data_IF_065844408590
#
_entry.id   IF_065844408590
#
_cell.length_a   1.000
_cell.length_b   1.000
_cell.length_c   1.000
_cell.angle_alpha   90.00
_cell.angle_beta   90.00
_cell.angle_gamma   90.00
#
_symmetry.space_group_name_H-M   'P 1'
#
loop_
_entity.id
_entity.type
_entity.pdbx_description
1 polymer ?
#
# COMPACT_ATOMS: atom_id res chain seq x y z
N UNK A 1 -53.02 3.59 4.93
CA UNK A 1 -52.03 4.32 4.33
C UNK A 1 -50.81 4.90 4.87
N UNK A 2 -50.88 4.58 5.98
CA UNK A 2 -49.36 5.07 6.62
C UNK A 2 -48.81 3.40 6.84
N UNK A 3 -49.22 2.54 7.46
CA UNK A 3 -48.88 1.16 7.60
C UNK A 3 -48.02 0.61 6.25
N UNK A 4 -48.63 0.69 4.83
CA UNK A 4 -48.15 0.70 3.72
C UNK A 4 -46.79 1.19 3.30
N UNK A 5 -46.93 2.74 3.79
CA UNK A 5 -45.35 3.47 3.34
C UNK A 5 -44.59 3.36 4.41
N UNK A 6 -45.11 2.94 5.32
CA UNK A 6 -43.76 2.05 6.60
C UNK A 6 -42.98 0.97 6.02
N UNK A 7 -43.74 -0.09 6.13
CA UNK A 7 -43.41 -1.37 5.27
C UNK A 7 -42.52 -1.26 4.21
N UNK A 8 -42.96 -0.08 3.21
CA UNK A 8 -42.28 0.32 1.79
C UNK A 8 -41.01 0.43 2.13
N UNK A 9 -40.73 1.71 2.99
CA UNK A 9 -39.59 2.00 3.45
C UNK A 9 -38.57 0.89 4.58
N UNK A 10 -39.27 0.33 5.02
CA UNK A 10 -38.01 -0.30 5.77
C UNK A 10 -37.69 -1.91 4.60
N UNK A 11 -38.82 -1.88 3.57
CA UNK A 11 -38.33 -3.03 2.89
C UNK A 11 -37.00 -2.39 1.80
N UNK A 12 -37.29 -0.78 1.72
CA UNK A 12 -36.26 -0.62 0.44
C UNK A 12 -34.72 -0.55 1.45
N UNK A 13 -34.73 0.12 2.79
CA UNK A 13 -33.52 0.30 3.74
C UNK A 13 -32.82 -1.26 3.84
N UNK A 14 -33.70 -2.75 3.78
CA UNK A 14 -33.28 -3.61 3.98
C UNK A 14 -32.54 -4.44 2.62
N UNK A 15 -33.25 -3.87 1.19
CA UNK A 15 -32.69 -4.20 0.03
C UNK A 15 -31.76 -3.41 -0.04
N UNK A 16 -31.86 -2.18 0.43
CA UNK A 16 -29.82 -1.19 0.14
C UNK A 16 -28.86 -1.82 0.98
N UNK A 17 -29.37 -2.15 2.24
CA UNK A 17 -28.10 -3.17 3.19
C UNK A 17 -27.79 -4.55 2.74
N UNK A 18 -28.82 -4.92 1.88
CA UNK A 18 -28.06 -6.29 1.21
C UNK A 18 -27.68 -6.00 0.15
N UNK A 19 -27.90 -5.30 -0.87
CA UNK A 19 -27.31 -5.44 -2.30
C UNK A 19 -25.63 -4.30 -2.09
N UNK A 20 -25.66 -3.41 -0.83
CA UNK A 20 -24.16 -3.14 -0.16
C UNK A 20 -23.40 -4.41 -0.71
N UNK A 21 -22.72 -4.71 -1.64
CA UNK A 21 -21.64 -5.70 -1.18
C UNK A 21 -20.64 -4.92 -0.37
N UNK A 22 -20.38 -5.55 0.84
CA UNK A 22 -19.10 -5.50 1.72
C UNK A 22 -18.05 -5.61 1.06
N UNK A 23 -17.95 -4.22 0.55
CA UNK A 23 -16.17 -4.40 -0.41
C UNK A 23 -14.87 -5.16 1.02
N UNK A 24 -15.22 -6.13 1.32
CA UNK A 24 -14.47 -7.05 2.10
C UNK A 24 -13.22 -6.25 1.09
N UNK A 25 -11.55 -6.35 1.47
CA UNK A 25 -10.75 -6.67 0.86
C UNK A 25 -10.62 -8.15 0.65
N UNK A 26 -10.47 -8.55 -0.29
CA UNK A 26 -10.04 -9.45 -0.75
C UNK A 26 -8.68 -10.05 -0.75
N UNK A 27 -8.19 -10.47 0.34
CA UNK A 27 -6.53 -10.65 0.30
C UNK A 27 -5.84 -11.85 -0.86
N UNK A 28 -7.19 -12.27 -1.08
CA UNK A 28 -6.81 -13.64 -2.25
C UNK A 28 -5.98 -13.22 -4.10
N UNK A 29 -5.75 -12.02 -3.91
CA UNK A 29 -5.17 -11.75 -4.76
C UNK A 29 -3.52 -10.57 -4.59
N UNK A 30 -2.70 -11.43 -5.05
CA UNK A 30 -1.49 -11.12 -5.44
C UNK A 30 -0.88 -9.59 -6.20
N UNK A 31 -1.51 -8.32 -5.41
CA UNK A 31 -1.39 -6.59 -5.71
C UNK A 31 -2.05 -6.44 -5.25
N UNK A 32 -1.65 -4.96 -4.95
CA UNK A 32 -2.49 -4.15 -4.37
C UNK A 32 -2.83 -3.05 -5.28
N UNK A 33 -3.42 -2.79 -5.60
CA UNK A 33 -4.62 -1.46 -6.67
C UNK A 33 -3.41 -0.69 -7.28
N UNK A 34 -3.57 0.19 -8.05
CA UNK A 34 -2.96 1.29 -8.32
C UNK A 34 -3.95 2.37 -9.00
N UNK A 35 -4.09 3.29 -8.21
CA UNK A 35 -4.47 4.53 -8.58
C UNK A 35 -3.67 5.73 -9.27
N UNK A 36 -4.35 5.81 -10.68
CA UNK A 36 -4.16 6.91 -11.38
C UNK A 36 -4.72 8.42 -10.67
N UNK A 37 -3.45 9.44 -9.77
CA UNK A 37 -4.25 10.17 -9.38
C UNK A 37 -4.98 11.36 -10.01
N UNK A 38 -6.57 11.66 -9.76
CA UNK A 38 -7.54 12.37 -10.56
C UNK A 38 -7.65 11.26 -11.95
N UNK A 39 -7.68 10.25 -12.18
CA UNK A 39 -8.11 10.05 -13.24
C UNK A 39 -7.47 10.09 -14.38
N UNK A 40 -6.50 11.18 -14.37
CA UNK A 40 -5.41 11.83 -15.35
C UNK A 40 -4.18 12.34 -14.61
N UNK A 41 -3.68 13.20 -15.89
CA UNK A 41 -2.66 13.99 -15.66
C UNK A 41 -2.58 14.81 -14.16
N UNK A 42 -1.64 14.32 -13.27
CA UNK A 42 -1.58 15.68 -12.02
C UNK A 42 -0.96 16.91 -12.43
N UNK A 43 -1.96 17.74 -12.96
CA UNK A 43 -1.97 19.38 -13.21
C UNK A 43 -3.15 20.48 -12.59
N UNK A 44 -2.80 21.39 -12.32
CA UNK A 44 -3.76 22.46 -11.55
C UNK A 44 -4.98 22.29 -12.60
N UNK A 45 -6.36 21.35 -11.41
CA UNK A 45 -7.34 20.80 -12.05
C UNK A 45 -8.38 22.46 -11.90
N UNK A 46 -9.54 22.29 -12.93
CA UNK A 46 -10.23 23.26 -13.30
C UNK A 46 -11.43 23.53 -12.23
N UNK A 47 -11.17 23.10 -10.87
CA UNK A 47 -12.31 23.45 -9.76
C UNK A 47 -11.53 23.23 -8.62
N UNK A 48 -11.55 23.79 -7.51
CA UNK A 48 -10.97 23.57 -5.83
C UNK A 48 -11.72 22.73 -5.78
N UNK A 49 -10.79 21.57 -5.35
CA UNK A 49 -11.30 20.30 -4.51
C UNK A 49 -12.09 19.29 -5.03
N UNK A 50 -11.58 19.12 -6.75
CA UNK A 50 -11.98 18.00 -7.36
C UNK A 50 -10.77 17.22 -7.11
N UNK A 51 -9.16 17.04 -6.22
CA UNK A 51 -8.39 15.72 -6.09
C UNK A 51 -8.81 15.51 -4.86
N UNK A 52 -9.94 16.62 -4.01
CA UNK A 52 -10.28 16.19 -2.64
C UNK A 52 -11.35 14.98 -2.92
N UNK A 53 -12.17 15.71 -3.99
CA UNK A 53 -13.42 14.85 -4.27
C UNK A 53 -13.17 13.35 -5.04
N UNK A 54 -12.15 13.36 -5.51
CA UNK A 54 -11.67 12.29 -6.33
C UNK A 54 -10.78 11.38 -5.04
N UNK A 55 -10.27 11.45 -4.21
CA UNK A 55 -9.69 10.69 -3.10
C UNK A 55 -11.14 10.44 -2.67
N UNK A 56 -12.12 11.25 -1.57
CA UNK A 56 -13.11 10.58 -1.06
C UNK A 56 -14.20 9.56 -1.91
N UNK A 57 -13.91 9.53 -2.98
CA UNK A 57 -14.44 8.07 -3.69
C UNK A 57 -13.71 6.70 -3.86
N UNK A 58 -12.78 7.04 -3.45
CA UNK A 58 -11.37 5.96 -2.93
C UNK A 58 -11.61 5.70 -1.80
N UNK A 59 -11.35 3.99 -1.75
CA UNK A 59 -11.02 3.56 -0.53
C UNK A 59 -9.31 2.82 -0.67
N UNK A 60 -8.36 3.67 0.18
CA UNK A 60 -6.78 3.10 0.07
C UNK A 60 -6.54 2.24 1.25
N UNK A 61 -6.07 1.30 0.53
CA UNK A 61 -5.06 0.05 1.93
C UNK A 61 -3.81 0.41 2.06
N UNK A 62 -3.49 -0.08 2.74
CA UNK A 62 -1.79 -0.81 2.55
C UNK A 62 -1.52 -1.71 1.61
N UNK A 63 -0.60 -1.30 0.64
CA UNK A 63 -0.59 -2.44 -0.41
C UNK A 63 -0.56 -1.57 -1.35
N UNK A 64 -1.59 -0.72 -1.54
CA UNK A 64 -2.14 -0.22 -2.30
C UNK A 64 -0.34 1.07 -3.37
N UNK A 65 -0.97 1.40 -4.22
CA UNK A 65 -0.04 2.23 -4.56
C UNK A 65 -0.59 3.69 -5.68
N UNK A 66 0.11 4.66 -5.20
CA UNK A 66 -0.60 6.46 -6.04
C UNK A 66 0.22 6.20 -7.48
N UNK A 67 -0.29 6.33 -8.49
CA UNK A 67 0.72 7.11 -9.72
C UNK A 67 0.51 8.54 -9.89
N UNK A 68 1.36 8.90 -10.05
CA UNK A 68 1.61 11.01 -10.40
C UNK A 68 2.43 10.42 -11.67
N UNK A 69 1.15 10.91 -12.62
CA UNK A 69 1.69 11.26 -13.80
C UNK A 69 1.45 13.11 -14.09
N UNK A 70 2.43 13.36 -14.44
CA UNK A 70 2.98 14.59 -15.00
C UNK A 70 4.26 14.90 -15.40
N UNK A 71 4.51 16.27 -16.30
CA UNK A 71 5.31 16.69 -17.26
C UNK A 71 6.45 17.14 -16.36
N UNK A 72 7.47 16.73 -16.09
CA UNK A 72 8.62 17.34 -15.10
C UNK A 72 9.20 18.73 -15.57
N UNK A 73 9.31 19.50 -14.49
CA UNK A 73 9.75 20.84 -14.79
C UNK A 73 7.98 21.76 -14.87
N UNK A 74 6.98 21.12 -15.47
CA UNK A 74 6.09 22.06 -15.42
C UNK A 74 5.00 21.57 -14.15
N UNK A 75 5.45 20.60 -13.16
CA UNK A 75 4.65 19.91 -12.10
C UNK A 75 5.62 19.28 -11.22
N UNK A 76 5.02 18.92 -9.90
CA UNK A 76 6.05 18.28 -9.20
C UNK A 76 4.87 17.59 -7.93
N UNK A 77 5.81 16.52 -7.42
CA UNK A 77 4.67 15.87 -6.37
C UNK A 77 5.66 16.09 -5.55
N UNK A 78 5.07 16.94 -3.81
CA UNK A 78 6.14 16.79 -2.43
C UNK A 78 4.96 16.12 -1.54
N UNK A 79 5.23 15.34 -1.00
CA UNK A 79 4.97 14.77 0.51
C UNK A 79 5.30 15.24 1.07
N UNK A 80 4.56 15.99 1.85
CA UNK A 80 4.46 17.26 3.35
C UNK A 80 3.49 16.59 4.33
N UNK A 81 3.70 17.93 5.61
CA UNK A 81 3.22 17.35 6.75
C UNK A 81 2.10 18.22 6.43
N UNK A 82 0.63 17.94 7.15
CA UNK A 82 -0.70 18.63 7.23
C UNK A 82 -0.76 20.26 7.39
N UNK A 83 0.39 20.77 8.07
CA UNK A 83 0.56 22.25 8.48
C UNK A 83 1.09 22.88 6.73
N UNK A 84 2.24 22.19 6.31
CA UNK A 84 2.76 23.07 4.80
C UNK A 84 1.62 22.41 3.95
N UNK A 85 0.88 21.63 4.10
CA UNK A 85 -0.43 21.09 2.97
C UNK A 85 -1.37 22.22 2.92
N UNK A 86 -2.07 22.46 4.37
CA UNK A 86 -2.92 23.92 4.64
C UNK A 86 -2.73 25.06 4.09
N UNK A 87 -1.06 25.25 4.04
CA UNK A 87 -0.30 26.68 4.30
C UNK A 87 -0.18 26.94 2.62
N UNK A 88 -0.50 25.86 1.98
CA UNK A 88 0.56 25.49 0.44
C UNK A 88 2.37 25.70 0.94
N UNK A 89 2.58 25.92 1.43
CA UNK A 89 4.41 25.94 1.81
C UNK A 89 4.80 24.58 1.77
N UNK A 90 6.13 24.68 1.08
CA UNK A 90 6.99 23.60 1.26
C UNK A 90 8.33 23.98 2.04
N UNK A 91 8.77 24.42 2.91
CA UNK A 91 10.16 24.61 3.97
C UNK A 91 10.98 23.21 4.12
N UNK A 92 10.23 22.06 4.08
CA UNK A 92 10.67 21.16 4.67
C UNK A 92 9.60 20.21 4.49
N UNK A 93 9.95 19.65 2.74
CA UNK A 93 8.98 18.63 2.37
C UNK A 93 9.71 17.10 2.97
N UNK A 94 8.63 15.74 3.43
CA UNK A 94 8.75 14.95 3.76
C UNK A 94 9.50 13.90 2.17
N UNK A 95 9.19 14.05 1.47
CA UNK A 95 9.50 13.57 -0.25
C UNK A 95 9.75 14.44 -1.30
N UNK A 96 10.04 14.39 -2.37
CA UNK A 96 10.21 15.17 -3.19
C UNK A 96 9.91 14.41 -4.38
N UNK A 97 9.25 14.62 -5.55
CA UNK A 97 9.50 14.10 -6.47
C UNK A 97 9.29 15.08 -7.62
N UNK A 98 10.35 15.32 -8.50
CA UNK A 98 11.16 16.23 -10.00
C UNK A 98 10.20 15.78 -11.15
N UNK A 99 10.60 14.17 -11.21
CA UNK A 99 9.96 13.88 -12.67
C UNK A 99 9.30 12.65 -12.07
N UNK A 100 7.73 12.73 -13.48
CA UNK A 100 6.78 11.71 -13.35
C UNK A 100 7.21 10.57 -14.86
N UNK A 101 6.42 10.02 -14.86
CA UNK A 101 4.96 9.33 -13.58
C UNK A 101 6.12 8.95 -12.70
N UNK A 102 5.65 9.15 -11.08
CA UNK A 102 6.06 8.17 -10.22
C UNK A 102 4.96 7.27 -9.40
N UNK A 103 5.17 6.26 -9.09
CA UNK A 103 4.68 5.30 -8.58
C UNK A 103 4.84 5.39 -7.22
N UNK A 104 3.90 5.78 -6.03
CA UNK A 104 4.44 6.18 -4.29
C UNK A 104 3.37 4.32 -3.76
N UNK A 105 4.00 3.70 -3.22
CA UNK A 105 3.38 2.78 -2.50
C UNK A 105 2.74 3.21 -1.03
N UNK A 106 1.92 2.81 -0.83
CA UNK A 106 1.16 3.02 0.28
C UNK A 106 1.27 1.69 1.29
N UNK A 107 2.51 2.19 2.09
CA UNK A 107 2.90 0.86 3.36
C UNK A 107 2.51 1.33 4.55
N UNK A 108 1.88 2.39 5.19
CA UNK A 108 1.91 2.19 6.43
C UNK A 108 -0.11 2.96 6.12
N UNK A 109 -0.44 2.84 7.04
CA UNK A 109 -1.61 3.50 8.02
C UNK A 109 -1.43 4.83 8.11
N UNK A 110 -2.62 5.88 7.80
CA UNK A 110 -2.92 7.05 8.07
C UNK A 110 -3.12 8.27 6.88
N UNK A 111 -3.23 9.58 7.59
CA UNK A 111 -3.02 10.53 6.39
C UNK A 111 -1.98 10.63 5.73
N UNK A 112 -1.76 10.98 4.04
CA UNK A 112 -0.81 11.72 3.48
C UNK A 112 -1.26 12.26 2.76
N UNK A 113 -0.46 13.60 2.90
CA UNK A 113 -0.34 14.63 2.10
C UNK A 113 0.48 15.13 0.77
N UNK A 114 0.02 15.55 -0.21
CA UNK A 114 0.81 15.30 -1.42
C UNK A 114 0.48 17.23 -1.84
N UNK A 115 1.19 17.94 -2.86
CA UNK A 115 0.54 19.14 -3.28
C UNK A 115 1.99 19.32 -4.38
N UNK A 116 1.70 20.02 -5.39
CA UNK A 116 2.57 20.68 -6.16
C UNK A 116 3.23 21.86 -5.82
N UNK A 117 4.81 22.10 -5.44
CA UNK A 117 4.90 23.42 -5.23
C UNK A 117 5.51 24.80 -6.10
N UNK A 118 5.20 24.04 -7.30
CA UNK A 118 5.40 24.81 -8.45
C UNK A 118 4.49 26.29 -8.44
N UNK A 119 4.96 27.84 -8.34
CA UNK A 119 4.30 29.24 -7.99
C UNK A 119 3.11 28.90 -7.02
N UNK A 120 1.97 29.70 -7.81
CA UNK A 120 0.43 29.12 -6.93
C UNK A 120 -0.43 28.00 -6.97
N UNK A 121 0.23 26.44 -7.57
CA UNK A 121 -0.90 26.12 -8.10
C UNK A 121 -1.24 25.09 -6.70
N UNK A 122 -0.79 24.26 -5.83
CA UNK A 122 -1.05 24.33 -4.32
C UNK A 122 -2.42 25.03 -4.29
N UNK A 123 -2.51 26.19 -4.63
CA UNK A 123 -3.88 27.49 -4.28
C UNK A 123 -4.87 27.38 -5.34
N UNK A 124 -4.39 27.12 -6.15
CA UNK A 124 -5.45 26.61 -6.79
C UNK A 124 -5.88 25.25 -7.02
N UNK A 125 -5.40 24.09 -6.19
CA UNK A 125 -6.71 23.39 -5.58
C UNK A 125 -5.42 21.87 -6.28
N UNK A 126 -3.62 21.97 -7.15
CA UNK A 126 -3.64 20.95 -7.17
C UNK A 126 -2.12 20.15 -5.86
N UNK A 127 -3.85 19.72 -5.03
CA UNK A 127 -2.91 19.03 -3.68
C UNK A 127 -4.12 17.91 -3.60
N UNK A 128 -3.62 16.94 -2.69
CA UNK A 128 -5.19 15.96 -2.13
C UNK A 128 -3.86 15.20 -0.97
N UNK A 129 -5.27 14.80 -0.33
CA UNK A 129 -4.65 13.79 0.58
C UNK A 129 -5.79 12.71 0.94
N UNK A 130 -4.28 11.48 0.94
CA UNK A 130 -4.60 9.87 0.84
C UNK A 130 -5.00 10.01 2.51
N UNK A 131 -6.55 8.98 2.52
CA UNK A 131 -6.24 8.02 4.11
C UNK A 131 -6.31 6.71 3.96
N UNK A 132 -5.29 6.10 3.78
CA UNK A 132 -5.09 4.62 3.98
C UNK A 132 -5.65 4.09 5.51
N UNK A 133 -5.98 3.36 4.79
CA UNK A 133 -6.54 1.99 5.85
C UNK A 133 -6.02 0.93 5.97
N UNK A 134 -5.63 0.12 7.05
CA UNK A 134 -5.49 -1.56 6.96
C UNK A 134 -6.72 -1.78 6.60
N UNK A 135 -6.48 -3.57 5.87
CA UNK A 135 -7.82 -4.06 5.41
C UNK A 135 -7.67 -4.99 6.42
N UNK A 136 -9.46 -4.87 7.03
CA UNK A 136 -9.69 -6.19 8.18
C UNK A 136 -9.18 -7.28 7.24
N UNK A 137 -7.89 -7.90 7.98
CA UNK A 137 -7.98 -9.16 7.90
C UNK A 137 -8.67 -9.93 8.72
N UNK A 138 -9.46 -10.43 7.85
CA UNK A 138 -10.41 -11.70 8.85
C UNK A 138 -9.16 -12.47 10.03
N UNK A 139 -9.72 -12.19 11.13
CA UNK A 139 -9.30 -12.57 12.42
C UNK A 139 -8.69 -13.72 12.23
N UNK A 140 -7.56 -14.16 12.32
CA UNK A 140 -6.86 -15.33 11.95
C UNK A 140 -7.76 -16.52 12.73
N UNK A 141 -8.07 -17.57 12.12
CA UNK A 141 -8.98 -18.39 12.58
C UNK A 141 -8.51 -18.95 14.15
N UNK A 142 -9.03 -19.31 15.21
CA UNK A 142 -8.24 -19.72 16.08
C UNK A 142 -7.54 -21.20 15.92
N UNK A 143 -6.16 -21.35 15.91
CA UNK A 143 -5.56 -22.63 15.31
C UNK A 143 -6.23 -23.94 16.53
N UNK A 144 -6.95 -24.80 15.99
CA UNK A 144 -7.36 -25.68 16.42
C UNK A 144 -6.12 -26.43 17.65
N UNK A 145 -6.45 -27.02 18.84
CA UNK A 145 -5.90 -26.91 20.05
C UNK A 145 -4.84 -28.33 19.48
N UNK A 146 -3.64 -27.74 19.84
CA UNK A 146 -2.35 -29.08 19.44
C UNK A 146 -2.40 -30.13 20.24
N UNK A 147 -2.80 -31.61 19.59
CA UNK A 147 -2.96 -32.68 20.64
C UNK A 147 -1.76 -32.96 21.46
N UNK A 148 -2.26 -33.52 23.09
CA UNK A 148 -0.68 -33.77 24.44
C UNK A 148 0.11 -34.44 23.21
N UNK A 149 1.50 -33.75 23.62
CA UNK A 149 2.57 -34.84 23.68
C UNK A 149 2.77 -35.82 24.25
N UNK A 150 2.86 -36.61 23.76
CA UNK A 150 3.04 -38.34 24.02
C UNK A 150 4.64 -37.97 25.36
N UNK A 151 4.61 -38.63 26.42
CA UNK A 151 6.24 -38.36 26.98
C UNK A 151 7.08 -39.36 26.29
N UNK A 152 8.07 -38.78 26.49
CA UNK A 152 9.66 -39.96 26.29
C UNK A 152 9.67 -40.90 27.32
N UNK A 153 9.88 -42.60 27.05
CA UNK A 153 10.38 -42.96 27.83
C UNK A 153 11.69 -43.19 28.47
N UNK A 154 11.67 -43.63 29.82
CA UNK A 154 13.06 -43.22 30.93
C UNK A 154 14.32 -43.39 30.51
N UNK A 155 14.89 -42.96 30.42
CA UNK A 155 16.60 -43.15 30.50
C UNK A 155 17.22 -43.48 31.35
N UNK A 156 18.02 -44.81 31.16
CA UNK A 156 18.81 -45.59 31.99
C UNK A 156 19.76 -45.09 32.90
N UNK A 157 20.05 -45.05 34.39
CA UNK A 157 21.81 -44.34 34.62
C UNK A 157 22.51 -45.30 33.96
N UNK A 158 23.65 -44.83 33.71
CA UNK A 158 25.22 -45.96 33.51
C UNK A 158 26.25 -44.62 34.39
N UNK A 159 27.02 -45.59 34.98
CA UNK A 159 28.26 -44.83 36.17
C UNK A 159 29.03 -44.59 35.21
N UNK A 160 30.09 -43.35 35.47
CA UNK A 160 31.35 -42.88 35.71
C UNK A 160 31.92 -44.41 36.76
N UNK A 161 33.20 -44.40 36.83
CA UNK A 161 34.54 -44.15 37.15
C UNK A 161 35.98 -43.65 36.54
N UNK A 162 36.23 -42.66 37.28
CA UNK A 162 38.25 -42.38 37.55
C UNK A 162 39.25 -42.37 36.82
N UNK A 163 40.07 -41.37 35.98
CA UNK A 163 41.14 -41.01 37.05
C UNK A 163 42.40 -41.77 36.52
N UNK A 164 43.45 -41.20 35.96
CA UNK A 164 44.14 -40.24 36.78
C UNK A 164 44.93 -39.01 35.61
N UNK A 165 46.05 -38.21 36.29
CA UNK A 165 45.85 -36.85 36.04
C UNK A 165 47.88 -36.77 35.87
N UNK A 166 47.84 -35.21 34.41
CA UNK A 166 48.74 -34.47 34.32
C UNK A 166 50.13 -34.90 33.70
N UNK A 167 50.94 -34.07 33.88
CA UNK A 167 51.32 -32.94 32.22
C UNK A 167 52.17 -32.96 31.74
N UNK A 168 52.93 -32.22 30.75
CA UNK A 168 52.28 -30.97 30.56
C UNK A 168 53.06 -30.65 28.72
N UNK A 169 52.50 -29.10 28.62
CA UNK A 169 53.07 -28.72 27.29
C UNK A 169 54.59 -28.08 27.08
N UNK A 170 54.88 -28.08 26.03
CA UNK A 170 55.21 -26.81 26.04
C UNK A 170 54.60 -26.15 24.04
N UNK A 171 54.35 -24.38 24.45
CA UNK A 171 54.49 -23.64 23.63
C UNK A 171 55.34 -23.83 22.31
N UNK A 172 54.40 -23.07 21.13
CA UNK A 172 55.28 -22.04 20.28
C UNK A 172 54.84 -21.40 19.53
N UNK A 173 54.98 -19.70 19.70
CA UNK A 173 54.67 -18.86 19.19
C UNK A 173 54.72 -18.39 17.83
N UNK A 174 53.80 -17.86 17.15
CA UNK A 174 54.30 -16.55 15.94
C UNK A 174 54.53 -17.36 14.39
N UNK A 175 53.51 -16.94 13.07
CA UNK A 175 54.14 -16.70 12.06
C UNK A 175 55.18 -15.28 11.45
N UNK A 176 55.42 -14.90 10.54
CA UNK A 176 54.52 -14.50 9.01
C UNK A 176 55.18 -14.65 7.83
N UNK A 177 55.08 -13.80 6.73
CA UNK A 177 54.95 -13.51 5.43
C UNK A 177 55.73 -14.17 4.26
N UNK A 178 55.75 -13.95 3.22
CA UNK A 178 55.38 -13.10 1.98
C UNK A 178 55.31 -13.75 0.93
N UNK A 179 54.25 -13.01 -0.08
CA UNK A 179 53.97 -12.50 -1.20
C UNK A 179 53.70 -13.43 -2.37
N UNK A 180 53.06 -13.26 -3.61
CA UNK A 180 53.74 -12.85 -4.64
C UNK A 180 52.16 -12.18 -5.26
N UNK A 181 52.19 -10.76 -5.99
CA UNK A 181 51.91 -10.09 -7.03
C UNK A 181 50.46 -9.90 -7.70
N UNK A 182 49.85 -8.56 -7.53
CA UNK A 182 48.70 -8.35 -8.11
C UNK A 182 49.70 -7.68 -9.45
N UNK A 183 49.20 -7.33 -10.41
CA UNK A 183 48.88 -6.32 -11.19
C UNK A 183 47.37 -6.09 -12.21
N UNK A 184 46.27 -5.21 -11.96
CA UNK A 184 44.98 -4.75 -12.11
C UNK A 184 45.02 -4.41 -13.98
N UNK A 185 44.47 -3.56 -14.74
CA UNK A 185 43.09 -2.93 -14.49
C UNK A 185 42.02 -2.92 -15.04
N UNK A 186 40.37 -2.78 -14.81
CA UNK A 186 39.54 -2.36 -15.64
C UNK A 186 38.71 -3.02 -17.40
N UNK A 187 37.48 -3.59 -16.98
CA UNK A 187 36.34 -3.22 -18.18
C UNK A 187 35.43 -2.89 -17.62
N UNK A 188 34.64 -1.63 -17.97
CA UNK A 188 33.38 -1.45 -18.26
C UNK A 188 32.32 -2.48 -18.58
N UNK A 189 30.92 -2.85 -18.30
CA UNK A 189 29.86 -3.07 -18.76
C UNK A 189 28.95 -2.79 -18.32
N UNK A 190 28.20 -2.35 -19.29
CA UNK A 190 26.36 -1.60 -19.06
C UNK A 190 25.58 -2.78 -19.56
N UNK A 191 24.49 -3.46 -18.53
CA UNK A 191 23.79 -4.79 -18.66
C UNK A 191 22.36 -4.31 -17.83
N UNK A 192 21.29 -3.95 -18.87
CA UNK A 192 19.76 -3.93 -18.54
C UNK A 192 19.60 -4.94 -17.99
N UNK A 193 18.44 -5.31 -17.44
CA UNK A 193 17.46 -6.37 -17.18
C UNK A 193 15.79 -5.95 -17.04
N UNK A 194 15.54 -6.17 -18.17
CA UNK A 194 13.96 -5.74 -18.67
C UNK A 194 13.63 -7.37 -19.01
N UNK A 195 12.78 -7.85 -17.73
CA UNK A 195 11.74 -8.68 -17.34
C UNK A 195 10.40 -8.30 -18.39
N UNK A 196 9.73 -10.08 -18.17
CA UNK A 196 8.83 -9.97 -19.48
C UNK A 196 7.50 -8.64 -20.09
N UNK A 197 7.13 -8.85 -20.86
CA UNK A 197 5.82 -7.93 -21.75
C UNK A 197 4.73 -9.42 -21.45
N UNK A 198 3.54 -8.65 -20.14
CA UNK A 198 2.54 -9.40 -19.74
C UNK A 198 1.34 -8.08 -19.89
N UNK A 199 0.97 -7.89 -21.24
CA UNK A 199 -0.58 -7.37 -21.74
C UNK A 199 -1.88 -7.79 -21.02
N UNK A 200 -2.27 -7.58 -20.26
CA UNK A 200 -3.67 -7.67 -19.42
C UNK A 200 -4.71 -6.60 -19.86
N UNK A 201 -5.27 -6.93 -21.03
CA UNK A 201 -6.40 -6.24 -21.01
C UNK A 201 -7.16 -6.18 -20.33
N UNK A 202 -7.34 -4.35 -20.41
CA UNK A 202 -8.75 -3.74 -20.12
C UNK A 202 -10.16 -4.55 -20.04
N UNK A 203 -10.53 -5.06 -19.25
CA UNK A 203 -11.90 -5.69 -19.78
C UNK A 203 -12.91 -4.99 -19.20
N UNK A 204 -13.15 -4.16 -19.59
CA UNK A 204 -14.57 -2.57 -19.74
C UNK A 204 -16.03 -2.97 -19.56
N UNK A 205 -15.94 -3.79 -18.07
CA UNK A 205 -17.70 -3.98 -17.57
C UNK A 205 -17.75 -3.43 -15.98
N UNK A 206 -17.11 -2.37 -15.73
CA UNK A 206 -17.92 -1.99 -14.29
C UNK A 206 -18.94 -0.61 -14.60
N UNK A 207 -18.41 -0.12 -15.97
CA UNK A 207 -18.98 1.38 -15.76
C UNK A 207 -20.70 1.06 -15.99
N UNK A 208 -21.16 0.03 -15.96
CA UNK A 208 -22.67 -0.21 -15.67
C UNK A 208 -23.69 -0.50 -15.54
N UNK A 209 -23.33 -0.28 -14.38
CA UNK A 209 -23.39 -0.83 -12.77
C UNK A 209 -23.62 -0.15 -11.71
N UNK A 210 -23.03 1.25 -11.81
CA UNK A 210 -23.19 2.56 -10.61
C UNK A 210 -24.31 3.22 -11.85
N UNK A 211 -24.63 3.38 -12.75
CA UNK A 211 -25.79 4.40 -13.35
C UNK A 211 -26.82 4.11 -13.59
N UNK A 212 -27.25 2.23 -12.91
CA UNK A 212 -28.29 1.80 -12.69
C UNK A 212 -28.60 2.14 -10.83
N UNK A 213 -27.71 2.34 -9.99
CA UNK A 213 -28.14 2.76 -8.92
C UNK A 213 -28.29 3.95 -8.71
N UNK A 214 -27.76 5.12 -9.45
CA UNK A 214 -28.23 6.01 -9.61
C UNK A 214 -29.56 6.73 -10.27
N UNK A 215 -29.27 5.75 -10.69
CA UNK A 215 -31.43 5.88 -11.89
C UNK A 215 -32.15 5.52 -10.48
N UNK A 216 -32.24 4.09 -9.95
CA UNK A 216 -33.19 3.80 -8.58
C UNK A 216 -33.28 4.84 -7.37
N UNK A 217 -32.26 5.40 -7.52
CA UNK A 217 -32.52 6.79 -6.25
C UNK A 217 -33.06 7.76 -6.58
N UNK A 218 -32.97 8.22 -8.15
CA UNK A 218 -33.52 8.93 -8.54
C UNK A 218 -35.40 8.42 -8.79
N UNK A 219 -35.46 7.53 -9.14
CA UNK A 219 -36.88 7.02 -9.29
C UNK A 219 -37.58 6.83 -7.78
N UNK A 220 -36.95 6.32 -6.85
CA UNK A 220 -37.40 6.42 -5.51
C UNK A 220 -37.48 8.08 -5.06
N UNK A 221 -37.24 8.80 -5.42
CA UNK A 221 -37.21 10.19 -4.96
C UNK A 221 -38.57 10.89 -5.81
N UNK A 222 -39.07 10.03 -6.87
CA UNK A 222 -40.00 10.76 -7.58
C UNK A 222 -41.64 10.03 -7.11
N UNK A 223 -41.51 8.75 -6.74
CA UNK A 223 -42.40 7.83 -6.44
C UNK A 223 -42.51 8.11 -4.64
N UNK A 224 -42.46 8.82 -4.00
CA UNK A 224 -42.68 9.09 -2.56
C UNK A 224 -43.22 10.42 -2.43
#
# INVERSE_FOLDING_TARGET
>A
MAVQREFCIILAVMVVVLVVPSYGCSQNGSGGLRYSVGDTFWAIPPIVGYYSNWSSNHFFKIGDSLVFDFEAGRFNVLQVTKKEYDSCTAYKPLKVFNSGPVNIPLREKGVFYYMCNISNYCSLGQKISIAVNECPCATPSPSPPSPPRASPPPVPPSSSPHIPALPPSPDNSQPPYVQVTSPAPSTVDNGSPQGPSNSAALTHKGVLLGWLSQLVLLLVFVLV
#
